data_IF_847567481892
#
_entry.id   IF_847567481892
#
_cell.length_a   1.000
_cell.length_b   1.000
_cell.length_c   1.000
_cell.angle_alpha   90.00
_cell.angle_beta   90.00
_cell.angle_gamma   90.00
#
_symmetry.space_group_name_H-M   'P 1'
#
loop_
_entity.id
_entity.type
_entity.pdbx_description
1 polymer ?
#
# COMPACT_ATOMS: atom_id res chain seq x y z
N UNK A 1 38.02 24.01 26.00
CA UNK A 1 37.08 24.39 24.90
C UNK A 1 36.87 22.76 24.26
N UNK A 2 38.46 22.13 24.12
CA UNK A 2 38.06 21.01 22.80
C UNK A 2 36.89 20.11 23.28
N UNK A 3 36.74 19.92 25.05
CA UNK A 3 35.76 17.97 25.29
C UNK A 3 34.45 18.59 24.96
N UNK A 4 33.78 19.91 24.87
CA UNK A 4 32.66 20.01 24.48
C UNK A 4 32.11 19.83 22.97
N UNK A 5 33.20 19.80 22.48
CA UNK A 5 32.80 19.13 21.00
C UNK A 5 33.07 18.11 20.27
N UNK A 6 33.83 17.34 21.31
CA UNK A 6 34.12 15.57 21.07
C UNK A 6 32.31 15.01 21.21
N UNK A 7 31.90 15.58 22.34
CA UNK A 7 30.23 14.88 22.89
C UNK A 7 29.18 15.37 21.31
N UNK A 8 29.40 16.35 20.65
CA UNK A 8 28.60 16.97 19.71
C UNK A 8 28.53 15.91 18.57
N UNK A 9 30.42 15.33 17.94
CA UNK A 9 30.51 15.11 17.02
C UNK A 9 30.03 13.72 16.93
N UNK A 10 30.52 12.79 18.64
CA UNK A 10 29.64 11.29 18.80
C UNK A 10 28.54 11.65 18.46
N UNK A 11 27.50 12.23 19.04
CA UNK A 11 25.70 12.44 19.07
C UNK A 11 25.59 12.29 17.66
N UNK A 12 26.33 12.96 16.56
CA UNK A 12 25.68 13.02 15.30
C UNK A 12 26.50 12.13 14.33
N UNK A 13 27.49 11.14 14.77
CA UNK A 13 28.03 9.72 14.52
C UNK A 13 27.07 9.04 14.44
N UNK A 14 26.04 8.87 15.85
CA UNK A 14 25.30 7.62 16.61
C UNK A 14 24.08 8.31 15.58
N UNK A 15 23.24 9.55 14.88
CA UNK A 15 22.57 9.53 14.11
C UNK A 15 22.80 9.70 12.91
N UNK A 16 23.99 9.18 12.53
CA UNK A 16 24.41 8.71 10.97
C UNK A 16 24.80 7.41 10.79
N UNK A 17 24.37 6.52 11.63
CA UNK A 17 24.06 5.00 11.50
C UNK A 17 22.99 4.54 10.91
N UNK A 18 22.78 5.60 10.16
CA UNK A 18 21.68 4.96 8.74
C UNK A 18 22.23 3.96 8.12
N UNK A 19 22.17 2.45 8.59
CA UNK A 19 22.11 1.62 7.99
C UNK A 19 22.87 0.87 6.88
N UNK A 20 24.19 1.33 6.99
CA UNK A 20 25.10 0.15 5.80
C UNK A 20 25.06 -0.79 5.99
N UNK A 21 23.66 -2.08 5.40
CA UNK A 21 23.23 -2.95 5.01
C UNK A 21 23.91 -3.47 4.21
N UNK A 22 25.09 -4.25 5.18
CA UNK A 22 25.46 -5.10 4.52
C UNK A 22 24.49 -6.20 3.50
N UNK A 23 24.93 -6.86 2.44
CA UNK A 23 23.71 -8.01 1.73
C UNK A 23 23.86 -9.63 2.56
N UNK A 24 22.59 -9.09 3.55
CA UNK A 24 22.22 -10.37 4.05
C UNK A 24 20.51 -10.31 3.58
N UNK A 25 20.47 -11.40 2.87
CA UNK A 25 18.88 -11.61 2.63
C UNK A 25 17.97 -11.11 3.64
N UNK A 26 17.02 -10.44 3.39
CA UNK A 26 16.30 -9.57 4.87
C UNK A 26 15.60 -10.59 5.24
N UNK A 27 15.68 -10.49 7.02
CA UNK A 27 14.76 -11.19 7.68
C UNK A 27 13.36 -10.63 8.00
N UNK A 28 12.19 -11.63 8.20
CA UNK A 28 10.93 -10.75 8.47
C UNK A 28 10.76 -10.31 9.90
N UNK A 29 11.51 -10.05 10.27
CA UNK A 29 12.06 -9.18 11.90
C UNK A 29 12.29 -7.41 10.76
N UNK A 30 12.75 -7.01 9.61
CA UNK A 30 13.43 -5.96 9.46
C UNK A 30 12.35 -4.87 9.52
N UNK A 31 12.60 -3.71 9.86
CA UNK A 31 11.62 -2.53 9.67
C UNK A 31 10.89 -2.25 8.45
N UNK A 32 10.21 -2.28 8.64
CA UNK A 32 8.74 -1.56 7.37
C UNK A 32 8.42 0.05 8.08
N UNK A 33 9.28 0.85 6.95
CA UNK A 33 9.48 2.28 7.50
C UNK A 33 10.13 2.34 8.30
N UNK A 34 11.13 2.03 9.03
CA UNK A 34 11.66 2.52 10.36
C UNK A 34 10.57 2.03 11.34
N UNK A 35 9.11 1.56 11.37
CA UNK A 35 8.47 1.58 12.82
C UNK A 35 7.87 -0.11 12.59
N UNK A 36 7.61 -0.66 11.46
CA UNK A 36 6.56 -1.78 11.68
C UNK A 36 7.13 -2.66 11.32
N UNK A 37 6.93 -4.45 11.82
CA UNK A 37 6.81 -5.81 10.80
C UNK A 37 6.23 -6.43 10.90
N UNK A 38 6.10 -7.12 10.15
CA UNK A 38 4.65 -7.97 9.93
C UNK A 38 4.84 -9.48 11.31
N UNK A 39 3.81 -9.71 11.47
CA UNK A 39 3.85 -10.56 12.67
C UNK A 39 3.84 -9.95 14.06
N UNK A 40 3.90 -8.54 14.15
CA UNK A 40 3.52 -7.75 14.88
C UNK A 40 2.35 -7.86 15.63
N UNK A 41 2.09 -8.10 17.09
CA UNK A 41 1.16 -8.02 17.62
C UNK A 41 0.22 -6.71 18.21
N UNK A 42 -0.76 -6.54 18.15
CA UNK A 42 -1.79 -5.23 19.00
C UNK A 42 -0.64 -4.46 19.72
N UNK A 43 -0.16 -4.87 20.60
CA UNK A 43 0.46 -4.19 21.89
C UNK A 43 2.27 -3.45 21.06
N UNK A 44 2.62 -4.14 20.91
CA UNK A 44 4.17 -4.07 19.70
C UNK A 44 3.59 -3.09 18.62
N UNK A 45 2.45 -2.97 17.94
CA UNK A 45 2.02 -2.38 16.78
C UNK A 45 1.50 -0.71 17.59
N UNK A 46 1.17 -0.71 18.40
CA UNK A 46 0.64 -0.11 18.90
C UNK A 46 1.54 0.92 19.52
N UNK A 47 2.38 0.52 19.75
CA UNK A 47 3.54 0.76 20.33
C UNK A 47 4.41 1.62 19.51
N UNK A 48 4.62 1.17 18.52
CA UNK A 48 5.43 1.51 17.05
C UNK A 48 4.43 2.91 16.76
N UNK A 49 2.81 2.48 16.46
CA UNK A 49 1.98 4.16 16.19
C UNK A 49 2.63 5.27 16.82
N UNK A 50 2.69 5.24 17.91
CA UNK A 50 2.79 6.45 18.98
C UNK A 50 3.87 6.94 18.58
N UNK A 51 5.24 6.19 18.77
CA UNK A 51 6.41 6.95 18.20
C UNK A 51 6.36 7.14 16.71
N UNK A 52 5.97 6.39 16.14
CA UNK A 52 6.11 7.08 14.76
C UNK A 52 5.15 8.39 14.80
N UNK A 53 3.80 8.20 15.00
CA UNK A 53 3.43 9.56 15.47
C UNK A 53 4.32 10.82 15.72
N UNK A 54 4.78 10.43 16.89
CA UNK A 54 6.13 11.67 17.70
C UNK A 54 7.18 12.30 16.46
N UNK A 55 7.01 11.64 16.02
CA UNK A 55 8.51 11.47 14.94
C UNK A 55 7.91 12.58 13.52
N UNK A 56 6.85 11.76 13.18
CA UNK A 56 6.47 12.19 11.51
C UNK A 56 5.34 13.38 12.02
N UNK A 57 4.55 13.71 13.23
CA UNK A 57 3.12 14.95 13.12
C UNK A 57 4.37 16.24 12.04
N UNK A 58 3.05 17.02 11.41
CA UNK A 58 3.40 17.93 10.95
C UNK A 58 2.07 19.02 11.38
N UNK A 59 1.84 19.92 11.44
CA UNK A 59 0.51 20.54 11.63
C UNK A 59 -0.03 20.89 10.51
N UNK A 60 -0.72 20.52 9.72
CA UNK A 60 -1.49 21.33 8.46
C UNK A 60 -1.75 22.99 8.99
N UNK A 61 -1.10 23.96 8.11
CA UNK A 61 -1.26 25.53 8.54
C UNK A 61 -2.22 25.86 8.02
N UNK A 62 -3.43 24.85 7.14
CA UNK A 62 -4.75 25.64 6.61
C UNK A 62 -6.06 24.81 7.50
N UNK A 63 -6.04 23.57 8.03
CA UNK A 63 -6.71 23.12 8.82
C UNK A 63 -6.72 22.90 9.83
N UNK A 64 -5.20 23.14 10.53
CA UNK A 64 -4.89 22.92 11.77
C UNK A 64 -4.87 21.99 12.37
N UNK A 65 -5.23 20.85 11.02
CA UNK A 65 -4.72 19.31 12.09
C UNK A 65 -3.76 18.69 11.94
N UNK A 66 -3.44 17.73 12.56
CA UNK A 66 -2.03 16.82 12.37
C UNK A 66 -2.10 15.91 11.13
N UNK A 67 -1.02 15.79 10.47
CA UNK A 67 -0.44 15.19 9.12
C UNK A 67 0.69 13.95 9.82
N UNK A 68 0.81 13.46 9.67
CA UNK A 68 1.98 12.13 9.63
C UNK A 68 2.42 12.06 8.49
N UNK A 69 3.88 12.76 8.17
CA UNK A 69 4.36 12.84 7.07
C UNK A 69 5.69 11.88 6.63
N UNK A 70 6.09 11.35 5.75
CA UNK A 70 7.43 10.44 5.99
C UNK A 70 7.82 11.42 4.45
N UNK A 71 9.46 11.07 4.09
CA UNK A 71 9.76 11.02 2.79
C UNK A 71 10.66 9.75 2.52
N UNK A 72 9.89 9.36 1.15
CA UNK A 72 10.54 7.95 0.34
C UNK A 72 10.83 8.80 -1.11
N UNK A 73 12.57 8.63 -0.78
CA UNK A 73 13.02 9.03 -2.19
C UNK A 73 12.30 10.55 -2.61
N UNK A 74 12.68 11.22 -1.54
CA UNK A 74 12.00 12.64 -1.64
C UNK A 74 10.23 13.01 -1.97
N UNK A 75 9.75 11.89 -2.12
CA UNK A 75 7.96 11.64 -1.99
C UNK A 75 7.73 11.77 -0.88
N UNK A 76 6.87 12.75 -0.57
CA UNK A 76 5.88 12.60 0.81
C UNK A 76 4.81 12.03 0.76
N UNK A 77 4.35 10.74 1.48
CA UNK A 77 4.07 9.92 1.90
C UNK A 77 3.21 10.14 3.27
N UNK A 78 1.82 10.24 3.14
CA UNK A 78 0.84 10.38 4.64
C UNK A 78 0.84 8.82 4.98
N UNK A 79 1.10 8.80 6.77
CA UNK A 79 1.03 7.80 7.22
C UNK A 79 -0.05 7.50 8.12
N UNK A 80 -0.77 8.24 8.50
CA UNK A 80 -2.03 8.35 8.63
C UNK A 80 -3.25 7.20 8.62
N UNK A 81 -3.31 6.56 7.74
CA UNK A 81 -3.29 5.15 7.46
C UNK A 81 -2.64 4.39 8.69
N UNK A 82 -1.77 4.09 9.08
CA UNK A 82 -0.61 3.73 9.58
C UNK A 82 -0.72 4.13 11.58
N UNK A 83 -1.63 5.26 11.46
CA UNK A 83 -1.88 5.45 13.13
C UNK A 83 -2.68 5.23 13.38
N UNK A 84 -4.19 4.50 12.66
CA UNK A 84 -5.44 4.07 13.20
C UNK A 84 -5.09 2.31 13.24
N UNK A 85 -6.14 1.44 13.89
CA UNK A 85 -5.84 0.40 14.48
C UNK A 85 -6.31 -0.10 13.22
N UNK A 86 -5.46 -1.09 12.53
CA UNK A 86 -5.97 -1.99 11.48
C UNK A 86 -7.25 -2.74 11.47
N UNK A 87 -7.63 -3.09 10.27
CA UNK A 87 -8.80 -3.57 10.24
C UNK A 87 -8.18 -4.92 10.08
N UNK A 88 -9.74 -5.93 10.93
CA UNK A 88 -9.46 -6.95 10.88
C UNK A 88 -9.72 -7.86 9.40
N UNK A 89 -9.65 -8.99 8.94
CA UNK A 89 -10.10 -9.33 7.59
C UNK A 89 -10.99 -10.61 8.65
N UNK A 90 -12.20 -10.04 7.70
CA UNK A 90 -14.04 -11.27 7.90
C UNK A 90 -13.93 -12.07 6.92
N UNK A 91 -14.79 -13.10 6.99
CA UNK A 91 -16.02 -13.83 6.04
C UNK A 91 -16.42 -12.92 5.10
N UNK A 92 -16.81 -11.74 5.14
CA UNK A 92 -16.89 -10.96 4.06
C UNK A 92 -16.08 -10.58 3.02
N UNK A 93 -14.90 -10.28 3.68
CA UNK A 93 -13.71 -9.77 2.64
C UNK A 93 -13.12 -10.64 2.28
N UNK A 94 -13.32 -12.19 3.05
CA UNK A 94 -12.75 -13.72 2.23
C UNK A 94 -13.73 -13.83 0.99
N UNK A 95 -15.20 -14.05 1.40
CA UNK A 95 -16.02 -13.90 0.39
C UNK A 95 -15.95 -13.83 -0.92
N UNK A 96 -15.42 -12.26 -0.84
CA UNK A 96 -15.51 -11.03 -2.43
C UNK A 96 -14.03 -11.28 -3.16
N UNK A 97 -12.95 -11.85 -2.53
CA UNK A 97 -11.73 -12.33 -3.25
C UNK A 97 -11.39 -13.46 -4.12
N UNK A 98 -10.96 -12.91 -5.56
CA UNK A 98 -10.56 -13.95 -6.37
C UNK A 98 -9.35 -14.55 -6.66
N UNK A 99 -9.20 -16.20 -6.97
CA UNK A 99 -7.86 -16.40 -7.12
C UNK A 99 -6.72 -16.18 -7.16
N UNK A 100 -6.74 -14.81 -8.38
CA UNK A 100 -5.81 -14.15 -8.94
C UNK A 100 -5.53 -13.27 -8.67
N UNK A 101 -5.78 -12.54 -7.12
CA UNK A 101 -5.40 -11.03 -6.76
C UNK A 101 -5.15 -11.03 -5.64
N UNK A 102 -4.35 -12.23 -4.90
CA UNK A 102 -3.95 -12.47 -3.30
C UNK A 102 -2.23 -12.26 -3.43
N UNK A 103 -1.49 -11.58 -3.11
CA UNK A 103 -1.92 -10.45 -1.55
C UNK A 103 -2.59 -8.95 -2.28
N UNK A 104 -2.63 -8.36 -3.66
CA UNK A 104 -2.74 -7.65 -3.88
C UNK A 104 -4.07 -7.19 -3.47
N UNK A 105 -5.19 -7.51 -3.54
CA UNK A 105 -6.64 -7.56 -2.59
C UNK A 105 -6.68 -6.60 -1.78
N UNK A 106 -5.32 -6.74 -0.77
CA UNK A 106 -5.30 -6.28 0.47
C UNK A 106 -4.01 -4.95 0.80
N UNK A 107 -4.12 -4.55 -0.85
CA UNK A 107 -3.10 -3.41 -0.75
C UNK A 107 -3.52 -1.55 -0.05
N UNK A 108 -5.05 -1.95 0.29
CA UNK A 108 -6.18 -1.01 0.24
C UNK A 108 -5.79 -0.16 1.94
N UNK A 109 -5.38 -1.13 2.78
CA UNK A 109 -5.28 -0.94 4.21
C UNK A 109 -4.04 -1.51 4.97
N UNK A 110 -4.45 -1.30 6.57
CA UNK A 110 -3.53 -2.22 7.11
C UNK A 110 -4.18 -3.48 7.55
N UNK A 111 -3.98 -4.54 7.91
CA UNK A 111 -4.65 -5.57 8.25
C UNK A 111 -4.01 -6.26 9.41
N UNK A 112 -4.66 -6.73 10.09
CA UNK A 112 -4.79 -7.69 10.98
C UNK A 112 -5.37 -9.17 10.77
N UNK A 113 -4.49 -10.69 10.94
CA UNK A 113 -5.05 -11.40 11.01
C UNK A 113 -4.40 -12.23 12.12
N UNK A 114 -5.77 -13.19 12.76
CA UNK A 114 -5.13 -14.16 13.96
C UNK A 114 -3.92 -12.98 15.09
N UNK A 115 -4.45 -11.54 15.22
CA UNK A 115 -4.10 -10.66 16.20
C UNK A 115 -2.36 -10.54 15.95
N UNK A 116 -2.15 -10.61 14.31
CA UNK A 116 -0.88 -10.16 13.77
C UNK A 116 -1.29 -9.28 12.60
N UNK A 117 -0.19 -8.27 12.55
CA UNK A 117 -0.24 -7.19 11.35
C UNK A 117 0.38 -8.34 10.12
N UNK A 118 -0.60 -8.38 8.73
CA UNK A 118 -0.25 -9.08 7.94
C UNK A 118 0.54 -7.58 6.65
N UNK A 119 -0.64 -6.63 6.64
CA UNK A 119 -0.53 -5.88 5.73
C UNK A 119 0.07 -4.30 6.40
N UNK A 120 0.90 -3.22 5.80
CA UNK A 120 1.14 -2.20 6.34
C UNK A 120 1.22 -1.32 4.83
N UNK A 121 0.16 -0.30 4.66
CA UNK A 121 0.03 0.58 3.17
C UNK A 121 0.04 1.90 3.51
N UNK A 122 1.03 2.26 2.87
CA UNK A 122 0.93 4.32 3.08
C UNK A 122 0.32 4.94 1.59
N UNK A 123 0.02 5.83 1.41
CA UNK A 123 -0.04 6.68 0.22
C UNK A 123 0.42 8.23 0.51
N UNK A 124 0.96 8.47 -0.91
CA UNK A 124 0.73 9.78 -0.55
C UNK A 124 -0.18 10.85 -0.06
N UNK A 125 -0.52 12.15 0.03
CA UNK A 125 -1.34 13.00 0.51
C UNK A 125 -2.75 12.93 -0.51
N UNK A 126 -3.47 12.43 -0.12
CA UNK A 126 -4.82 13.19 -1.09
C UNK A 126 -5.20 14.83 -1.23
N UNK A 127 -5.25 15.53 -2.59
CA UNK A 127 -5.14 16.81 -2.53
C UNK A 127 -6.52 16.70 -2.68
N UNK A 128 -7.30 17.66 -1.84
CA UNK A 128 -8.63 17.63 -1.41
C UNK A 128 -9.32 18.18 -2.74
N UNK A 129 -9.55 18.44 -3.85
CA UNK A 129 -10.18 18.68 -4.65
C UNK A 129 -9.87 18.58 -6.23
N UNK A 130 -8.20 18.71 -6.86
CA UNK A 130 -7.64 18.50 -8.06
C UNK A 130 -7.54 16.93 -8.15
N UNK A 131 -7.49 16.18 -7.58
CA UNK A 131 -6.72 14.84 -7.68
C UNK A 131 -8.24 14.03 -8.13
N UNK A 132 -9.32 14.03 -7.18
CA UNK A 132 -10.27 13.19 -6.57
C UNK A 132 -11.07 12.79 -7.99
N UNK A 133 -10.83 14.04 -9.12
CA UNK A 133 -11.21 13.99 -10.67
C UNK A 133 -10.36 13.10 -11.71
N UNK A 134 -8.86 12.76 -11.39
CA UNK A 134 -8.85 12.10 -12.38
C UNK A 134 -8.79 11.04 -12.53
N UNK A 135 -9.20 10.35 -11.97
CA UNK A 135 -10.13 8.84 -12.19
C UNK A 135 -11.43 8.60 -11.84
N UNK A 136 -12.27 8.45 -12.91
CA UNK A 136 -13.90 8.10 -12.96
C UNK A 136 -14.01 6.84 -13.25
N UNK A 137 -15.14 5.88 -12.47
CA UNK A 137 -15.32 4.87 -12.72
C UNK A 137 -16.19 4.62 -14.41
N UNK A 138 -15.58 3.88 -15.39
CA UNK A 138 -16.15 3.84 -16.63
C UNK A 138 -17.69 3.74 -16.44
N UNK A 139 -18.57 3.72 -17.64
CA UNK A 139 -19.55 3.48 -17.78
C UNK A 139 -20.09 2.12 -17.54
N UNK A 140 -21.13 2.06 -16.79
CA UNK A 140 -22.10 0.52 -16.38
C UNK A 140 -21.59 -0.55 -17.58
N UNK A 141 -21.74 -0.04 -19.04
CA UNK A 141 -21.55 -0.73 -20.08
C UNK A 141 -19.96 -1.82 -20.35
N UNK A 142 -19.31 -1.03 -19.94
CA UNK A 142 -17.89 -1.01 -20.06
C UNK A 142 -17.48 -1.84 -19.29
N UNK A 143 -17.75 -1.72 -17.96
CA UNK A 143 -17.82 -2.78 -16.35
C UNK A 143 -18.62 -4.32 -16.09
N UNK A 144 -19.69 -4.00 -16.99
CA UNK A 144 -20.94 -5.70 -16.85
C UNK A 144 -19.68 -6.91 -17.06
N UNK A 145 -19.04 -6.61 -18.25
CA UNK A 145 -18.44 -8.04 -18.79
C UNK A 145 -16.75 -8.31 -18.28
N UNK A 146 -16.20 -7.08 -17.36
CA UNK A 146 -15.03 -7.32 -16.58
C UNK A 146 -15.19 -8.71 -15.21
N UNK A 147 -13.97 -9.57 -14.83
CA UNK A 147 -14.02 -10.18 -13.59
C UNK A 147 -14.70 -9.12 -12.76
N UNK A 148 -14.95 -9.90 -11.55
CA UNK A 148 -15.45 -9.23 -10.07
C UNK A 148 -14.13 -8.83 -9.88
N UNK A 149 -13.02 -9.21 -9.68
CA UNK A 149 -11.78 -7.98 -9.31
C UNK A 149 -11.78 -7.33 -10.13
N UNK A 150 -11.68 -6.84 -11.34
CA UNK A 150 -11.22 -5.66 -12.18
C UNK A 150 -12.61 -4.56 -12.25
N UNK A 151 -11.74 -3.44 -12.62
CA UNK A 151 -12.74 -2.37 -13.27
C UNK A 151 -11.89 -1.56 -14.26
N UNK A 152 -12.62 -0.49 -14.33
CA UNK A 152 -12.38 0.98 -15.51
C UNK A 152 -12.47 1.80 -15.43
N UNK A 153 -11.91 2.99 -15.79
CA UNK A 153 -12.14 4.19 -15.08
C UNK A 153 -11.54 4.57 -16.19
N UNK A 154 -11.74 5.92 -16.47
CA UNK A 154 -11.82 6.97 -17.36
C UNK A 154 -11.06 8.03 -16.90
N UNK A 155 -9.81 8.87 -17.44
CA UNK A 155 -9.06 9.54 -17.03
C UNK A 155 -9.37 11.29 -17.72
N UNK A 156 -10.11 12.23 -16.67
CA UNK A 156 -10.17 13.07 -17.16
C UNK A 156 -9.09 14.16 -16.57
N UNK A 157 -8.11 14.46 -16.27
CA UNK A 157 -6.84 14.57 -15.82
C UNK A 157 -5.18 13.85 -16.22
N UNK A 158 -5.20 14.10 -17.34
CA UNK A 158 -4.21 13.66 -18.12
C UNK A 158 -2.58 13.79 -17.70
N UNK A 159 -2.81 15.35 -17.25
CA UNK A 159 -1.49 15.40 -16.76
C UNK A 159 -1.00 15.18 -15.32
N UNK A 160 -2.16 14.77 -14.63
CA UNK A 160 -2.28 14.52 -13.60
C UNK A 160 -1.61 12.81 -13.37
N UNK A 161 -2.47 12.52 -14.22
CA UNK A 161 -2.08 10.51 -14.63
C UNK A 161 -0.48 10.53 -14.58
N UNK A 162 -0.36 11.50 -16.60
CA UNK A 162 1.25 10.96 -16.94
C UNK A 162 1.87 11.73 -15.38
N UNK A 163 1.85 12.73 -14.70
CA UNK A 163 2.67 12.56 -13.59
C UNK A 163 3.01 11.81 -12.86
N UNK A 164 1.84 10.94 -12.14
CA UNK A 164 2.01 10.15 -11.61
C UNK A 164 2.06 8.88 -12.05
N UNK A 165 2.49 8.59 -13.06
CA UNK A 165 3.16 7.58 -14.15
C UNK A 165 4.47 7.92 -14.03
N UNK A 166 5.17 9.08 -14.21
CA UNK A 166 6.13 9.22 -13.93
C UNK A 166 6.88 9.26 -12.54
N UNK A 167 6.06 9.63 -11.43
CA UNK A 167 6.64 9.12 -10.27
C UNK A 167 6.44 7.88 -9.92
N UNK A 168 5.31 6.94 -10.10
CA UNK A 168 5.87 4.89 -10.44
C UNK A 168 7.25 4.50 -10.91
N UNK A 169 7.46 5.15 -12.13
CA UNK A 169 8.95 5.18 -12.92
C UNK A 169 10.36 5.49 -11.77
N UNK A 170 9.86 6.31 -11.03
CA UNK A 170 11.28 6.84 -10.59
C UNK A 170 11.31 5.99 -8.88
N UNK A 171 9.94 6.35 -8.54
CA UNK A 171 9.70 4.92 -7.29
C UNK A 171 10.22 3.58 -7.37
N UNK A 172 9.92 3.13 -8.48
CA UNK A 172 10.15 1.97 -9.09
C UNK A 172 11.67 1.16 -8.95
N UNK A 173 12.65 2.85 -9.71
CA UNK A 173 14.46 2.67 -9.75
C UNK A 173 14.28 2.53 -7.88
N UNK A 174 13.95 3.59 -7.54
CA UNK A 174 14.37 3.91 -5.74
C UNK A 174 14.16 2.05 -4.97
N UNK A 175 12.64 1.42 -5.31
CA UNK A 175 12.33 0.17 -4.79
C UNK A 175 13.30 -0.68 -4.87
N UNK A 176 13.57 -0.94 -5.89
CA UNK A 176 14.24 -1.82 -6.70
C UNK A 176 15.80 -2.08 -6.39
N UNK A 177 16.62 -1.08 -5.82
CA UNK A 177 17.83 -0.68 -5.43
C UNK A 177 17.92 -1.57 -3.59
N UNK A 178 16.38 -1.13 -3.30
CA UNK A 178 16.30 -2.10 -1.68
C UNK A 178 15.94 -3.10 -2.10
N UNK A 179 14.68 -3.65 -2.85
CA UNK A 179 14.11 -5.38 -2.76
C UNK A 179 14.47 -6.02 -3.98
N UNK A 180 15.38 -5.55 -5.10
CA UNK A 180 16.15 -6.13 -6.03
C UNK A 180 15.09 -5.90 -7.08
N UNK A 181 15.33 -7.08 -8.04
CA UNK A 181 14.50 -7.02 -9.10
C UNK A 181 13.22 -7.00 -8.64
N UNK A 182 12.34 -6.48 -9.92
CA UNK A 182 10.48 -6.77 -9.15
C UNK A 182 9.79 -8.08 -10.14
N UNK A 183 9.50 -8.72 -9.54
CA UNK A 183 8.97 -10.23 -9.34
C UNK A 183 7.97 -10.02 -10.63
N UNK A 184 7.01 -9.37 -10.37
CA UNK A 184 6.03 -8.76 -11.23
C UNK A 184 5.93 -7.58 -11.72
N UNK A 185 5.81 -7.04 -13.48
CA UNK A 185 5.78 -5.30 -13.62
C UNK A 185 4.40 -5.41 -14.24
N UNK A 186 3.77 -3.93 -14.00
CA UNK A 186 2.20 -3.81 -15.06
C UNK A 186 2.57 -2.63 -15.72
N UNK A 187 3.14 -2.60 -17.02
CA UNK A 187 2.79 -1.50 -17.57
C UNK A 187 1.72 -0.13 -17.12
N UNK A 188 2.49 1.31 -17.47
CA UNK A 188 1.43 2.08 -17.12
C UNK A 188 1.61 3.06 -18.07
N UNK A 189 0.73 2.80 -19.27
CA UNK A 189 0.96 3.62 -20.38
C UNK A 189 0.81 5.37 -19.82
N UNK A 190 1.98 6.60 -20.43
CA UNK A 190 1.72 7.55 -20.31
C UNK A 190 0.53 7.79 -21.55
N UNK A 191 -0.49 8.74 -21.24
CA UNK A 191 -1.51 9.13 -22.14
C UNK A 191 -1.03 10.46 -22.86
N UNK A 192 -1.57 10.67 -24.08
CA UNK A 192 -1.48 11.28 -25.20
C UNK A 192 -3.03 13.24 -24.68
N UNK A 193 -2.34 14.45 -24.71
CA UNK A 193 -3.32 15.13 -24.22
C UNK A 193 -4.61 14.91 -24.90
N UNK A 194 -5.67 15.05 -23.80
CA UNK A 194 -7.26 15.41 -24.83
C UNK A 194 -7.20 16.51 -25.94
N UNK A 195 -7.54 16.05 -26.54
CA UNK A 195 -8.03 16.75 -27.75
C UNK A 195 -9.26 17.38 -27.66
N UNK A 196 -9.33 18.79 -28.52
CA UNK A 196 -10.57 19.71 -28.14
C UNK A 196 -11.58 19.23 -28.13
N UNK A 197 -12.24 19.60 -27.10
CA UNK A 197 -14.22 19.06 -26.84
C UNK A 197 -13.94 17.96 -26.81
N UNK A 198 -13.23 17.05 -26.24
CA UNK A 198 -12.72 15.33 -25.27
C UNK A 198 -12.45 15.74 -24.08
N UNK A 199 -13.72 15.06 -23.19
CA UNK A 199 -13.84 15.32 -21.71
C UNK A 199 -13.18 14.80 -20.70
N UNK A 200 -12.39 13.22 -21.40
CA UNK A 200 -11.80 12.17 -20.49
C UNK A 200 -11.56 11.50 -21.72
N UNK A 201 -10.64 10.37 -21.31
CA UNK A 201 -10.15 9.68 -22.34
C UNK A 201 -10.54 8.26 -21.49
N UNK A 202 -11.15 7.37 -22.26
CA UNK A 202 -11.07 6.15 -21.66
C UNK A 202 -9.67 5.17 -21.75
N UNK A 203 -9.44 4.95 -20.40
CA UNK A 203 -8.29 4.26 -20.19
C UNK A 203 -8.32 2.45 -20.16
N UNK A 204 -7.73 1.84 -21.14
CA UNK A 204 -7.89 0.25 -21.13
C UNK A 204 -7.45 -0.56 -20.16
N UNK A 205 -6.61 0.14 -18.97
CA UNK A 205 -6.06 -0.46 -18.23
C UNK A 205 -6.64 -1.61 -16.99
N UNK A 206 -6.21 -2.62 -16.86
CA UNK A 206 -7.43 -3.19 -16.15
C UNK A 206 -7.05 -2.76 -14.22
N UNK A 207 -7.69 -2.00 -13.84
CA UNK A 207 -7.87 -1.83 -12.39
C UNK A 207 -7.89 -2.77 -11.74
N UNK A 208 -7.45 -3.14 -10.75
CA UNK A 208 -8.01 -4.23 -9.38
C UNK A 208 -8.60 -4.05 -8.19
N UNK A 209 -9.45 -4.46 -8.06
CA UNK A 209 -11.03 -4.09 -7.37
C UNK A 209 -10.18 -4.21 -5.62
N UNK A 210 -10.00 -4.33 -4.83
CA UNK A 210 -9.90 -3.83 -3.10
C UNK A 210 -10.41 -3.99 -2.37
N UNK A 211 -10.23 -4.67 -1.53
CA UNK A 211 -10.96 -5.32 -0.58
C UNK A 211 -11.94 -4.73 0.44
N UNK A 212 -11.59 -3.41 1.05
CA UNK A 212 -12.31 -2.74 1.54
C UNK A 212 -13.32 -1.46 0.25
N UNK A 213 -12.56 -0.53 -0.40
CA UNK A 213 -13.19 0.34 -1.33
C UNK A 213 -12.07 0.49 -2.11
N UNK A 214 -12.33 0.73 -3.16
CA UNK A 214 -12.09 1.12 -4.97
C UNK A 214 -11.11 0.27 -4.98
N UNK A 215 -9.96 1.06 -6.27
CA UNK A 215 -8.93 0.21 -7.08
C UNK A 215 -7.99 0.65 -6.75
N UNK A 216 -6.95 -0.51 -7.75
CA UNK A 216 -5.85 0.39 -7.64
C UNK A 216 -5.07 -0.73 -8.99
N UNK A 217 -4.25 0.68 -9.99
CA UNK A 217 -3.70 0.29 -10.86
C UNK A 217 -2.09 -0.15 -10.02
N UNK A 218 -1.74 -1.26 -9.96
CA UNK A 218 -0.36 -1.80 -9.63
C UNK A 218 0.65 -1.06 -10.80
N UNK A 219 2.15 -0.87 -10.55
CA UNK A 219 2.97 -0.90 -11.11
C UNK A 219 4.01 -2.17 -11.31
N UNK A 220 4.59 -2.39 -9.86
CA UNK A 220 5.32 -3.27 -9.65
C UNK A 220 5.22 -4.27 -8.58
N UNK A 221 5.78 -5.64 -7.96
CA UNK A 221 5.68 -6.24 -7.30
C UNK A 221 7.31 -6.78 -7.04
N UNK A 222 7.47 -6.44 -5.78
CA UNK A 222 8.75 -7.20 -5.35
C UNK A 222 8.93 -8.34 -4.24
N UNK A 223 9.42 -9.57 -3.93
CA UNK A 223 9.28 -10.37 -3.01
C UNK A 223 10.67 -10.16 -2.38
N UNK A 224 10.27 -10.60 -0.70
CA UNK A 224 11.72 -10.15 -0.08
C UNK A 224 11.49 -11.32 1.40
N UNK A 225 11.95 -13.06 1.61
CA UNK A 225 11.14 -13.24 2.16
C UNK A 225 9.75 -13.79 1.89
N UNK A 226 8.79 -13.74 3.19
CA UNK A 226 7.56 -13.97 3.16
C UNK A 226 6.71 -12.65 2.49
N UNK A 227 8.00 -11.41 2.68
CA UNK A 227 6.42 -10.11 2.30
C UNK A 227 7.49 -9.84 0.50
N UNK A 228 5.69 -9.37 0.46
CA UNK A 228 5.31 -8.95 -0.63
C UNK A 228 5.27 -7.35 -0.46
N UNK A 229 6.17 -6.75 -1.27
CA UNK A 229 6.39 -5.30 -1.46
C UNK A 229 5.28 -4.90 -2.98
N UNK A 230 4.47 -4.04 -2.83
CA UNK A 230 3.29 -3.71 -3.95
C UNK A 230 3.62 -2.25 -4.26
N UNK A 231 3.69 -1.17 -5.26
CA UNK A 231 3.33 0.00 -5.79
C UNK A 231 3.05 0.27 -6.69
N UNK A 232 1.93 1.34 -6.43
CA UNK A 232 1.27 1.81 -7.52
C UNK A 232 0.21 3.10 -7.57
N UNK A 233 -0.30 3.29 -7.99
CA UNK A 233 -1.29 4.60 -8.04
C UNK A 233 -2.75 3.84 -7.52
N UNK A 234 -3.43 4.67 -6.39
CA UNK A 234 -4.90 4.29 -6.26
C UNK A 234 -5.63 5.11 -7.43
N UNK A 235 -6.99 4.49 -7.31
CA UNK A 235 -8.73 5.21 -7.96
C UNK A 235 -7.96 7.22 -7.15
N UNK A 236 -8.15 7.33 -6.43
CA UNK A 236 -8.18 8.94 -5.89
C UNK A 236 -6.59 9.54 -6.00
N UNK A 237 -6.43 9.07 -7.16
CA UNK A 237 -4.67 9.83 -7.94
C UNK A 237 -3.58 10.18 -6.72
N UNK A 238 -3.61 8.78 -6.05
CA UNK A 238 -2.46 8.87 -4.98
C UNK A 238 -1.36 7.46 -5.40
N UNK A 239 0.46 7.40 -4.77
CA UNK A 239 0.76 6.89 -5.38
C UNK A 239 0.72 5.67 -3.93
N UNK A 240 0.87 4.63 -3.76
CA UNK A 240 0.86 3.59 -2.52
C UNK A 240 1.78 3.01 -2.71
N UNK A 241 2.21 2.53 -1.28
CA UNK A 241 3.27 1.52 -1.22
C UNK A 241 2.71 0.38 -0.33
N UNK A 242 2.96 -0.78 -0.43
CA UNK A 242 2.05 -1.80 0.25
C UNK A 242 3.06 -2.98 0.92
N UNK A 243 3.29 -3.59 2.12
CA UNK A 243 4.21 -4.46 2.78
C UNK A 243 2.90 -5.59 2.81
N UNK A 244 3.17 -6.66 2.86
CA UNK A 244 2.22 -7.78 2.73
C UNK A 244 2.79 -9.11 3.32
N UNK A 245 2.27 -9.98 4.07
CA UNK A 245 2.51 -11.34 4.22
C UNK A 245 1.96 -12.02 3.49
N UNK A 246 2.68 -12.72 2.38
CA UNK A 246 2.08 -13.28 1.33
C UNK A 246 2.04 -14.72 1.66
N UNK A 247 2.19 -15.33 2.62
CA UNK A 247 1.90 -16.83 3.27
C UNK A 247 0.91 -16.33 4.06
N UNK A 248 0.50 -15.74 5.11
CA UNK A 248 -0.69 -15.06 5.89
C UNK A 248 -1.59 -15.19 4.99
N UNK A 249 -1.56 -14.16 4.05
CA UNK A 249 -2.42 -13.71 2.68
C UNK A 249 -2.92 -14.49 1.41
N UNK A 250 -2.27 -15.57 1.68
CA UNK A 250 -2.57 -16.69 0.58
C UNK A 250 -3.55 -17.61 1.06
N UNK A 251 -4.26 -17.88 -0.40
CA UNK A 251 -5.45 -18.81 -0.17
C UNK A 251 -5.42 -19.79 0.66
N UNK A 252 -4.34 -20.82 0.69
CA UNK A 252 -3.66 -21.60 1.42
C UNK A 252 -4.26 -21.64 2.68
N UNK A 253 -3.71 -20.06 3.46
CA UNK A 253 -4.07 -19.83 4.66
C UNK A 253 -5.46 -18.98 5.46
N UNK A 254 -5.69 -18.73 4.31
CA UNK A 254 -6.70 -17.92 4.61
C UNK A 254 -8.12 -19.15 4.36
N UNK A 255 -8.14 -19.79 3.08
CA UNK A 255 -8.99 -21.04 3.26
C UNK A 255 -8.86 -22.02 4.52
N UNK A 256 -7.45 -21.89 5.15
CA UNK A 256 -7.74 -23.12 6.14
C UNK A 256 -8.13 -22.08 7.24
N UNK A 257 -8.77 -20.46 7.82
CA UNK A 257 -9.17 -20.00 8.34
C UNK A 257 -10.89 -19.52 8.11
N UNK A 258 -11.48 -19.79 7.06
CA UNK A 258 -12.42 -19.20 6.84
C UNK A 258 -13.40 -20.04 5.92
N UNK A 259 -12.86 -20.92 5.40
CA UNK A 259 -13.56 -22.12 4.90
C UNK A 259 -14.59 -22.99 5.83
N UNK A 260 -15.36 -23.16 4.96
CA UNK A 260 -16.63 -23.73 5.85
C UNK A 260 -15.94 -24.68 6.74
N UNK A 261 -16.33 -24.93 7.98
CA UNK A 261 -16.06 -26.28 8.88
C UNK A 261 -17.15 -27.30 8.22
N UNK A 262 -16.84 -28.57 7.68
CA UNK A 262 -18.18 -29.20 7.47
C UNK A 262 -18.57 -29.56 9.17
N UNK A 263 -19.50 -28.98 8.95
CA UNK A 263 -20.80 -29.07 10.53
C UNK A 263 -21.29 -30.52 9.96
N UNK A 264 -20.95 -31.37 11.11
CA UNK A 264 -21.68 -32.60 11.00
C UNK A 264 -23.29 -32.02 11.08
N UNK A 265 -23.96 -31.91 10.32
CA UNK A 265 -25.49 -32.27 10.17
C UNK A 265 -26.10 -33.14 11.24
N UNK A 266 -26.67 -32.68 12.39
CA UNK A 266 -27.11 -33.80 13.67
C UNK A 266 -28.01 -34.74 12.89
N UNK A 267 -27.74 -36.01 12.48
CA UNK A 267 -28.73 -37.01 11.69
C UNK A 267 -30.03 -37.32 12.89
N UNK A 268 -30.94 -36.07 12.50
CA UNK A 268 -32.37 -37.01 13.50
C UNK A 268 -32.59 -38.47 13.01
N UNK A 269 -33.02 -38.95 13.87
CA UNK A 269 -33.18 -40.05 13.38
C UNK A 269 -34.74 -39.96 13.38
N UNK A 270 -35.31 -40.85 12.28
CA UNK A 270 -36.62 -40.84 11.73
C UNK A 270 -37.13 -42.12 11.36
#
# INVERSE_FOLDING_TARGET
>A
MFYRYCLLILSVLFSCTAFAQENTVNNPQEPILGYYHLGMNFDEYWGQVQKMKEATEVTDTITSMSKYLISINGITFDVAAAVSPPGGIGGDDYDNYTKETLPLYFTDSNYFLENKLVSVTVNTPVHEMENVFCYMPAGLYEQQHLPKNRCMFDVYNIELHNQLVSLTETLESYLSKKYGTPTKEYPIAKLQPLDKGEPFRQFSAHWFSLCKSGAILPKAEWQTGNMKVIMGITYFATIFISFLDETLLSHQNLDRIFAPADQPRPKVEW
#
